data_IF_036942674002
#
_entry.id   IF_036942674002
#
_cell.length_a   1.000
_cell.length_b   1.000
_cell.length_c   1.000
_cell.angle_alpha   90.00
_cell.angle_beta   90.00
_cell.angle_gamma   90.00
#
_symmetry.space_group_name_H-M   'P 1'
#
loop_
_entity.id
_entity.type
_entity.pdbx_description
1 polymer ?
#
# COMPACT_ATOMS: atom_id res chain seq x y z
N UNK A 1 8.27 67.92 -27.03
CA UNK A 1 9.77 68.75 -26.47
C UNK A 1 9.42 68.93 -24.79
N UNK A 2 10.11 67.97 -24.20
CA UNK A 2 9.77 66.53 -23.72
C UNK A 2 9.96 65.91 -22.70
N UNK A 3 8.93 65.77 -22.13
CA UNK A 3 8.85 65.21 -20.71
C UNK A 3 9.74 64.02 -20.30
N UNK A 4 11.10 64.07 -20.11
CA UNK A 4 11.83 62.63 -19.71
C UNK A 4 11.55 62.24 -18.75
N UNK A 5 10.88 61.49 -18.24
CA UNK A 5 10.21 60.89 -17.67
C UNK A 5 11.71 59.91 -16.84
N UNK A 6 12.83 59.63 -16.00
CA UNK A 6 13.82 58.83 -15.49
C UNK A 6 12.98 57.44 -14.97
N UNK A 7 13.05 56.58 -14.97
CA UNK A 7 12.84 55.46 -14.48
C UNK A 7 14.04 55.08 -13.98
N UNK A 8 14.01 55.12 -12.33
CA UNK A 8 15.08 53.90 -12.13
C UNK A 8 14.71 52.74 -11.88
N UNK A 9 15.55 51.88 -12.50
CA UNK A 9 15.01 50.37 -12.39
C UNK A 9 16.06 49.72 -11.34
N UNK A 10 15.07 49.33 -9.98
CA UNK A 10 16.16 48.34 -8.86
C UNK A 10 16.23 47.24 -9.21
N UNK A 11 17.28 46.94 -9.76
CA UNK A 11 17.85 45.47 -9.45
C UNK A 11 17.60 44.47 -8.55
N UNK A 12 16.87 43.51 -7.98
CA UNK A 12 16.78 42.55 -6.78
C UNK A 12 17.60 41.58 -7.58
N UNK A 13 18.99 41.30 -7.36
CA UNK A 13 20.32 40.34 -7.64
C UNK A 13 19.39 39.30 -6.30
N UNK A 14 18.88 38.16 -6.72
CA UNK A 14 17.88 36.90 -6.22
C UNK A 14 19.87 36.27 -5.84
N UNK A 15 20.04 36.21 -4.35
CA UNK A 15 21.13 34.84 -3.90
C UNK A 15 20.89 33.49 -4.26
N UNK A 16 21.55 33.01 -5.40
CA UNK A 16 21.69 31.82 -5.69
C UNK A 16 22.25 30.73 -4.03
N UNK A 17 20.93 30.18 -3.95
CA UNK A 17 21.35 28.86 -2.33
C UNK A 17 21.79 27.74 -3.38
N UNK A 18 22.96 27.65 -3.34
CA UNK A 18 23.25 26.10 -3.83
C UNK A 18 23.13 25.11 -2.67
N UNK A 19 22.87 24.41 -2.79
CA UNK A 19 22.31 23.25 -1.81
C UNK A 19 23.14 21.83 -2.06
N UNK A 20 24.55 21.72 -1.10
CA UNK A 20 24.85 21.08 -1.42
C UNK A 20 25.55 20.02 -0.08
N UNK A 21 25.24 18.74 0.53
CA UNK A 21 25.05 17.96 1.70
C UNK A 21 26.53 17.80 2.08
N UNK A 22 26.25 17.28 3.35
CA UNK A 22 27.60 16.65 3.71
C UNK A 22 27.36 15.84 4.76
N UNK A 23 28.56 15.00 4.99
CA UNK A 23 28.40 13.70 5.83
C UNK A 23 29.41 14.19 6.90
N UNK A 24 28.90 14.37 8.63
CA UNK A 24 29.23 14.60 9.32
C UNK A 24 30.01 13.27 10.41
N UNK A 25 30.90 13.67 11.18
CA UNK A 25 31.73 12.24 11.71
C UNK A 25 30.89 11.58 12.35
N UNK A 26 29.33 12.13 12.78
CA UNK A 26 28.21 11.41 13.80
C UNK A 26 27.78 10.45 12.85
N UNK A 27 27.83 10.51 11.31
CA UNK A 27 27.13 9.53 10.35
C UNK A 27 26.12 10.35 10.23
N UNK A 28 25.40 11.70 10.62
CA UNK A 28 23.99 12.41 9.95
C UNK A 28 24.79 13.23 8.89
N UNK A 29 23.92 13.95 8.50
CA UNK A 29 24.27 14.53 7.02
C UNK A 29 23.29 15.70 6.89
N UNK A 30 24.24 16.84 6.76
CA UNK A 30 23.66 18.49 7.13
C UNK A 30 23.75 18.87 5.55
N UNK A 31 23.02 19.76 5.18
CA UNK A 31 22.99 21.29 4.03
C UNK A 31 24.31 22.27 4.60
N UNK A 32 24.74 22.19 5.47
CA UNK A 32 26.24 23.21 5.94
C UNK A 32 26.98 22.19 6.05
N UNK A 33 28.34 22.94 6.01
CA UNK A 33 29.90 22.34 6.37
C UNK A 33 29.56 21.86 8.08
N UNK A 34 30.42 20.74 8.77
CA UNK A 34 30.29 20.76 9.70
C UNK A 34 31.62 20.92 10.69
N UNK A 35 32.53 21.48 9.39
CA UNK A 35 33.82 21.92 10.21
C UNK A 35 34.88 22.31 9.00
N UNK A 36 35.59 23.15 9.06
CA UNK A 36 35.82 23.70 7.53
C UNK A 36 37.13 22.45 7.12
N UNK A 37 37.24 21.24 7.39
CA UNK A 37 37.65 20.44 6.62
C UNK A 37 36.79 19.33 5.88
N UNK A 38 35.25 19.79 5.53
CA UNK A 38 34.37 19.14 5.17
C UNK A 38 33.93 19.57 3.97
N UNK A 39 34.09 17.92 3.05
CA UNK A 39 33.89 18.22 1.52
C UNK A 39 32.01 17.56 1.21
N UNK A 40 31.93 18.55 0.57
CA UNK A 40 30.33 18.53 -0.29
C UNK A 40 30.34 16.93 -0.71
N UNK A 41 29.19 16.01 -0.30
CA UNK A 41 29.18 14.87 -1.11
C UNK A 41 28.92 14.59 -2.28
N UNK A 42 29.64 13.88 -2.99
CA UNK A 42 29.53 13.75 -4.69
C UNK A 42 27.72 13.14 -5.06
N UNK A 43 26.92 12.77 -4.72
CA UNK A 43 25.77 12.85 -5.49
C UNK A 43 25.80 12.80 -7.00
N UNK A 44 26.32 12.72 -7.70
CA UNK A 44 26.07 12.61 -9.44
C UNK A 44 25.87 11.22 -9.70
N UNK A 45 26.18 10.85 -8.86
CA UNK A 45 26.00 9.10 -9.57
C UNK A 45 24.81 8.70 -8.13
N UNK A 46 23.62 9.15 -7.51
CA UNK A 46 22.88 8.32 -6.72
C UNK A 46 21.66 8.82 -7.78
N UNK A 47 20.74 7.97 -7.56
CA UNK A 47 19.47 8.05 -8.87
C UNK A 47 20.25 7.18 -9.78
N UNK A 48 18.74 6.40 -10.74
CA UNK A 48 19.41 5.65 -11.49
C UNK A 48 19.32 6.07 -12.76
N UNK A 49 20.91 6.46 -12.83
CA UNK A 49 21.93 6.68 -14.46
C UNK A 49 22.01 5.40 -15.07
N UNK A 50 21.25 4.85 -15.99
CA UNK A 50 21.62 4.28 -17.08
C UNK A 50 22.80 4.66 -17.60
N UNK A 51 23.67 4.68 -17.86
CA UNK A 51 24.78 4.97 -18.51
C UNK A 51 24.65 4.13 -19.75
N UNK A 52 24.80 5.00 -21.17
CA UNK A 52 24.30 4.79 -22.52
C UNK A 52 26.13 3.80 -22.33
N UNK A 53 26.64 2.40 -23.16
CA UNK A 53 27.92 2.31 -22.91
C UNK A 53 27.96 2.72 -24.65
N UNK A 54 29.17 3.09 -24.05
CA UNK A 54 29.91 4.05 -25.78
C UNK A 54 31.55 3.97 -25.13
N UNK A 55 32.24 2.86 -25.96
CA UNK A 55 33.97 2.70 -25.85
C UNK A 55 34.49 2.43 -24.97
N UNK A 56 35.21 1.59 -25.37
CA UNK A 56 36.75 1.13 -24.71
C UNK A 56 37.45 2.37 -24.43
N UNK A 57 38.26 2.38 -23.37
CA UNK A 57 39.93 1.72 -23.62
C UNK A 57 40.37 0.78 -23.15
N UNK A 58 41.39 0.38 -24.13
CA UNK A 58 42.14 -1.07 -24.10
C UNK A 58 43.20 -0.93 -23.03
N UNK A 59 43.29 -1.03 -21.82
CA UNK A 59 44.55 -1.63 -21.08
C UNK A 59 44.46 -2.22 -19.42
N UNK A 60 43.88 -3.19 -19.56
CA UNK A 60 44.09 -3.80 -17.64
C UNK A 60 44.42 -5.29 -17.90
N UNK A 61 46.05 -6.21 -18.10
CA UNK A 61 46.99 -6.77 -17.69
C UNK A 61 46.48 -6.60 -15.63
N UNK A 62 46.25 -7.34 -15.80
CA UNK A 62 46.36 -8.11 -14.34
C UNK A 62 44.83 -9.32 -13.83
N UNK A 63 45.29 -10.75 -14.04
CA UNK A 63 44.35 -11.90 -13.91
C UNK A 63 44.34 -11.22 -12.03
N UNK A 64 42.83 -11.17 -12.05
CA UNK A 64 42.10 -11.61 -10.59
C UNK A 64 40.96 -12.60 -11.28
N UNK A 65 40.81 -13.54 -11.08
CA UNK A 65 40.40 -15.07 -11.54
C UNK A 65 38.81 -14.99 -11.42
N UNK A 66 38.56 -15.19 -12.87
CA UNK A 66 37.39 -15.27 -13.33
C UNK A 66 36.25 -16.46 -12.22
N UNK A 67 35.91 -15.57 -11.48
CA UNK A 67 34.62 -16.64 -10.78
C UNK A 67 33.27 -15.52 -10.29
N UNK A 68 32.97 -14.25 -11.55
CA UNK A 68 31.81 -14.16 -11.40
C UNK A 68 30.96 -13.48 -13.09
N UNK A 69 30.81 -14.61 -13.37
CA UNK A 69 30.08 -14.43 -14.61
C UNK A 69 29.58 -15.85 -14.63
N UNK A 70 28.83 -16.05 -13.87
CA UNK A 70 27.18 -17.08 -14.10
C UNK A 70 25.77 -15.40 -14.23
N UNK A 71 26.27 -14.76 -15.45
CA UNK A 71 25.57 -14.40 -15.94
C UNK A 71 24.05 -15.21 -16.31
N UNK A 72 23.86 -15.49 -15.31
CA UNK A 72 22.64 -16.01 -15.99
C UNK A 72 21.35 -14.99 -16.09
N UNK A 73 21.48 -14.81 -17.85
CA UNK A 73 20.46 -13.99 -18.46
C UNK A 73 19.07 -14.17 -18.26
N UNK A 74 18.24 -13.76 -16.92
CA UNK A 74 17.48 -13.84 -16.41
C UNK A 74 16.72 -13.01 -17.20
N UNK A 75 15.79 -13.77 -18.82
CA UNK A 75 15.11 -12.71 -19.47
C UNK A 75 14.29 -11.55 -18.70
N UNK A 76 14.36 -10.09 -19.08
CA UNK A 76 13.61 -9.12 -18.10
C UNK A 76 12.48 -9.89 -18.40
N UNK A 77 11.37 -10.41 -19.11
CA UNK A 77 10.31 -10.85 -19.27
C UNK A 77 9.81 -11.67 -18.06
N UNK A 78 10.90 -12.66 -17.30
CA UNK A 78 10.61 -14.18 -16.71
C UNK A 78 10.36 -12.93 -15.00
N UNK A 79 11.69 -11.82 -15.07
CA UNK A 79 11.09 -11.06 -13.89
C UNK A 79 10.26 -10.38 -14.06
N UNK A 80 9.35 -9.71 -14.68
CA UNK A 80 8.01 -9.55 -14.98
C UNK A 80 7.25 -10.30 -14.41
N UNK A 81 7.27 -11.49 -14.94
CA UNK A 81 6.26 -12.69 -14.53
C UNK A 81 6.41 -13.15 -13.47
N UNK A 82 7.35 -13.12 -12.76
CA UNK A 82 7.42 -13.43 -11.16
C UNK A 82 6.75 -12.40 -10.37
N UNK A 83 7.04 -11.08 -10.53
CA UNK A 83 6.96 -10.02 -9.92
C UNK A 83 5.10 -10.42 -9.52
N UNK A 84 4.96 -9.99 -10.81
CA UNK A 84 3.29 -10.07 -11.34
C UNK A 84 2.32 -11.13 -10.91
N UNK A 85 2.88 -12.39 -10.39
CA UNK A 85 2.51 -13.27 -9.80
C UNK A 85 2.57 -13.25 -8.20
N UNK A 86 3.64 -12.69 -7.86
CA UNK A 86 4.16 -12.00 -6.13
C UNK A 86 2.70 -11.04 -6.01
N UNK A 87 2.87 -9.93 -6.86
CA UNK A 87 1.70 -9.44 -6.55
C UNK A 87 0.01 -9.53 -6.57
N UNK A 88 -0.27 -10.62 -7.77
CA UNK A 88 -1.73 -11.44 -7.73
C UNK A 88 -1.83 -12.00 -6.74
N UNK A 89 -0.49 -12.58 -5.82
CA UNK A 89 -0.89 -13.42 -4.31
C UNK A 89 -1.10 -12.63 -3.66
N UNK A 90 -0.42 -11.48 -3.83
CA UNK A 90 -0.63 -10.70 -2.37
C UNK A 90 -1.97 -9.83 -2.76
N UNK A 91 -2.52 -9.88 -3.65
CA UNK A 91 -3.63 -9.20 -3.91
C UNK A 91 -5.13 -10.20 -3.45
N UNK A 92 -4.63 -11.38 -3.83
CA UNK A 92 -5.72 -12.90 -3.18
C UNK A 92 -5.91 -12.78 -1.72
N UNK A 93 -4.69 -12.82 -1.28
CA UNK A 93 -4.60 -12.88 0.21
C UNK A 93 -5.52 -11.78 0.85
N UNK A 94 -5.18 -10.73 0.54
CA UNK A 94 -5.76 -9.15 1.29
C UNK A 94 -7.20 -9.04 0.97
N UNK A 95 -7.39 -9.85 -0.35
CA UNK A 95 -9.12 -9.79 -0.11
C UNK A 95 -9.66 -11.10 0.56
N UNK A 96 -8.86 -12.30 0.63
CA UNK A 96 -9.22 -13.18 1.69
C UNK A 96 -9.55 -12.93 3.24
N UNK A 97 -8.63 -12.09 3.73
CA UNK A 97 -8.88 -11.41 5.01
C UNK A 97 -9.92 -9.98 5.25
N UNK A 98 -9.79 -9.77 3.80
CA UNK A 98 -11.47 -8.25 4.04
C UNK A 98 -12.24 -9.25 4.05
N UNK A 99 -12.64 -10.53 3.58
CA UNK A 99 -13.83 -11.17 3.45
C UNK A 99 -14.02 -12.23 4.53
N UNK A 100 -12.87 -11.79 5.15
CA UNK A 100 -13.17 -13.23 6.61
C UNK A 100 -13.43 -12.23 7.48
N UNK A 101 -12.83 -10.83 7.03
CA UNK A 101 -14.03 -9.51 8.29
C UNK A 101 -15.51 -9.30 7.88
N UNK A 102 -15.50 -9.51 6.65
CA UNK A 102 -17.14 -9.21 6.36
C UNK A 102 -17.81 -10.59 6.81
N UNK A 103 -17.44 -11.22 6.57
CA UNK A 103 -18.03 -12.88 7.61
C UNK A 103 -18.36 -12.06 8.79
N UNK A 104 -17.55 -11.89 9.61
CA UNK A 104 -17.41 -12.13 10.85
C UNK A 104 -18.92 -11.14 11.70
N UNK A 105 -18.36 -9.80 10.55
CA UNK A 105 -19.59 -8.87 10.91
C UNK A 105 -20.64 -9.39 10.82
N UNK A 106 -20.83 -9.68 9.34
CA UNK A 106 -22.13 -10.25 8.75
C UNK A 106 -22.67 -11.33 10.19
N UNK A 107 -22.05 -12.43 10.83
CA UNK A 107 -22.30 -12.77 12.31
C UNK A 107 -22.90 -11.72 13.41
N UNK A 108 -21.83 -10.74 13.21
CA UNK A 108 -22.34 -9.84 14.48
C UNK A 108 -23.24 -9.13 14.05
N UNK A 109 -24.03 -8.69 13.23
CA UNK A 109 -24.47 -7.95 12.69
C UNK A 109 -25.93 -8.73 12.52
N UNK A 110 -25.90 -10.11 12.29
CA UNK A 110 -27.03 -11.01 12.67
C UNK A 110 -27.13 -10.98 13.92
N UNK A 111 -26.35 -11.13 14.84
CA UNK A 111 -26.55 -11.76 16.75
C UNK A 111 -27.08 -10.10 17.40
N UNK A 112 -26.07 -9.29 16.96
CA UNK A 112 -26.95 -8.02 17.22
C UNK A 112 -28.20 -7.92 17.43
N UNK A 113 -28.84 -8.32 16.34
CA UNK A 113 -30.17 -7.70 15.77
C UNK A 113 -31.49 -8.42 15.99
N UNK A 114 -31.06 -10.19 16.52
CA UNK A 114 -31.48 -11.19 17.14
C UNK A 114 -31.58 -10.38 18.60
N UNK A 115 -30.51 -9.64 19.07
CA UNK A 115 -30.80 -9.59 20.77
C UNK A 115 -31.84 -7.87 20.72
N UNK A 116 -31.51 -7.15 19.87
CA UNK A 116 -32.50 -6.03 19.61
C UNK A 116 -34.11 -6.82 19.42
N UNK A 117 -34.27 -7.44 18.61
CA UNK A 117 -35.62 -8.10 18.81
C UNK A 117 -35.87 -9.07 19.66
N UNK A 118 -35.12 -9.35 20.74
CA UNK A 118 -35.88 -10.20 21.89
C UNK A 118 -35.67 -9.01 23.31
N UNK A 119 -34.97 -8.18 23.50
CA UNK A 119 -34.94 -6.96 23.93
C UNK A 119 -36.17 -6.43 23.55
N UNK A 120 -36.48 -5.94 22.82
CA UNK A 120 -37.59 -5.40 22.63
C UNK A 120 -39.08 -6.62 22.67
N UNK A 121 -39.10 -7.76 22.34
CA UNK A 121 -39.85 -8.61 22.56
C UNK A 121 -40.00 -8.77 24.34
N UNK A 122 -39.23 -8.68 25.01
CA UNK A 122 -39.44 -8.48 26.67
C UNK A 122 -40.09 -6.71 27.45
N UNK A 123 -40.19 -5.84 26.35
CA UNK A 123 -40.40 -5.15 26.65
C UNK A 123 -42.05 -4.43 26.23
N UNK A 124 -42.55 -5.79 25.96
CA UNK A 124 -44.10 -5.30 24.90
C UNK A 124 -44.67 -7.11 25.65
N UNK A 125 -44.11 -7.78 26.34
CA UNK A 125 -44.64 -8.38 26.89
C UNK A 125 -45.93 -8.35 28.24
N UNK A 126 -45.65 -7.04 27.98
CA UNK A 126 -46.81 -6.21 29.50
C UNK A 126 -47.67 -6.17 28.85
N UNK A 127 -48.69 -6.03 28.12
CA UNK A 127 -49.60 -5.83 27.02
C UNK A 127 -50.50 -7.40 27.05
N UNK A 128 -52.24 -7.13 26.61
CA UNK A 128 -52.57 -8.20 26.87
C UNK A 128 -52.59 -8.57 25.10
N UNK A 129 -52.04 -8.03 23.91
CA UNK A 129 -51.73 -8.26 23.28
C UNK A 129 -50.83 -9.28 22.25
N UNK A 130 -50.48 -9.75 23.43
CA UNK A 130 -49.30 -10.57 23.54
C UNK A 130 -48.50 -11.88 22.01
N UNK A 131 -49.67 -12.58 22.11
CA UNK A 131 -49.42 -14.13 21.11
C UNK A 131 -49.12 -13.62 19.78
N UNK A 132 -50.19 -12.83 19.79
CA UNK A 132 -49.09 -12.21 17.66
C UNK A 132 -48.30 -11.44 17.54
N UNK A 133 -48.05 -11.05 18.68
CA UNK A 133 -46.60 -9.65 18.47
C UNK A 133 -45.18 -10.09 18.80
N UNK A 134 -45.69 -11.91 19.50
CA UNK A 134 -44.44 -13.07 19.46
C UNK A 134 -44.48 -13.84 18.41
N UNK A 135 -45.22 -14.28 17.81
CA UNK A 135 -45.38 -14.48 16.45
C UNK A 135 -44.79 -13.67 15.98
N UNK A 136 -44.85 -12.82 15.49
CA UNK A 136 -44.65 -12.18 14.21
C UNK A 136 -42.63 -11.41 14.84
N UNK A 137 -42.38 -11.15 15.91
CA UNK A 137 -41.45 -10.81 16.54
C UNK A 137 -40.41 -12.54 16.06
N UNK A 138 -41.10 -13.74 16.50
CA UNK A 138 -40.07 -14.87 16.09
C UNK A 138 -39.92 -15.19 14.72
N UNK A 139 -40.95 -15.07 13.80
CA UNK A 139 -40.99 -14.73 12.27
C UNK A 139 -39.77 -13.66 11.58
N UNK A 140 -39.86 -12.67 12.45
CA UNK A 140 -39.12 -11.58 12.18
C UNK A 140 -37.66 -12.30 12.38
N UNK A 141 -37.11 -12.84 13.74
CA UNK A 141 -36.02 -13.51 13.94
C UNK A 141 -35.41 -14.45 13.13
N UNK A 142 -36.39 -15.16 12.71
CA UNK A 142 -36.18 -16.29 11.82
C UNK A 142 -35.30 -15.99 10.44
N UNK A 143 -36.09 -14.24 9.71
CA UNK A 143 -35.79 -13.94 8.31
C UNK A 143 -34.24 -13.79 8.78
N UNK A 144 -33.98 -12.82 10.09
CA UNK A 144 -32.93 -12.15 10.21
C UNK A 144 -31.98 -13.36 10.36
N UNK A 145 -32.07 -14.59 10.51
CA UNK A 145 -31.10 -15.63 11.09
C UNK A 145 -30.76 -16.35 9.46
N UNK A 146 -31.91 -16.41 8.47
CA UNK A 146 -31.94 -16.98 7.07
C UNK A 146 -31.19 -15.84 5.92
N UNK A 147 -31.03 -14.93 6.59
CA UNK A 147 -29.90 -13.98 5.54
C UNK A 147 -28.46 -13.59 6.08
N UNK A 148 -28.94 -13.69 7.31
CA UNK A 148 -27.36 -13.16 7.58
C UNK A 148 -26.86 -14.65 7.69
N UNK A 149 -27.76 -16.04 7.76
CA UNK A 149 -26.69 -17.24 6.72
C UNK A 149 -26.31 -17.36 5.04
N UNK A 150 -27.02 -16.72 4.83
CA UNK A 150 -27.11 -16.92 3.02
C UNK A 150 -25.97 -15.58 2.72
N UNK A 151 -25.57 -14.75 3.49
CA UNK A 151 -24.45 -13.50 3.38
C UNK A 151 -23.33 -14.21 3.70
N UNK A 152 -23.19 -14.67 4.99
CA UNK A 152 -22.32 -16.09 4.98
C UNK A 152 -21.83 -17.20 4.50
N UNK A 153 -22.87 -17.41 3.65
CA UNK A 153 -22.55 -19.05 2.75
C UNK A 153 -22.00 -18.09 1.24
N UNK A 154 -22.40 -16.86 1.15
CA UNK A 154 -22.41 -15.81 -0.27
C UNK A 154 -20.67 -15.70 0.28
N UNK A 155 -20.37 -15.48 0.49
CA UNK A 155 -18.42 -15.16 1.80
C UNK A 155 -17.68 -15.79 1.48
N UNK A 156 -18.50 -17.57 2.04
CA UNK A 156 -17.51 -18.60 2.29
C UNK A 156 -17.38 -19.17 1.14
N UNK A 157 -18.03 -18.94 -0.39
CA UNK A 157 -18.04 -19.48 -1.58
C UNK A 157 -17.10 -18.20 -1.91
N UNK A 158 -16.87 -17.19 -2.20
CA UNK A 158 -16.05 -16.41 -2.88
C UNK A 158 -14.84 -16.88 -1.85
N UNK A 159 -14.47 -16.73 -0.11
CA UNK A 159 -12.89 -17.39 -0.12
C UNK A 159 -12.52 -18.63 -0.72
N UNK A 160 -13.61 -19.94 -0.67
CA UNK A 160 -13.32 -21.34 -1.20
C UNK A 160 -12.54 -20.67 -2.83
N UNK A 161 -13.43 -20.49 -3.86
CA UNK A 161 -12.83 -19.74 -4.63
C UNK A 161 -11.46 -19.12 -4.98
N UNK A 162 -11.63 -18.19 -3.74
CA UNK A 162 -9.86 -17.23 -3.55
C UNK A 162 -8.93 -18.27 -3.45
N UNK A 163 -9.08 -19.08 -2.19
CA UNK A 163 -7.92 -20.29 -2.09
C UNK A 163 -7.63 -21.09 -2.93
N UNK A 164 -8.81 -21.46 -3.81
CA UNK A 164 -8.51 -22.55 -4.59
C UNK A 164 -7.12 -21.97 -5.66
N UNK A 165 -7.64 -20.37 -5.90
CA UNK A 165 -6.77 -19.86 -6.65
C UNK A 165 -5.79 -20.21 -6.18
N UNK A 166 -5.15 -19.07 -5.01
CA UNK A 166 -3.91 -19.34 -4.87
C UNK A 166 -2.89 -20.40 -4.76
N UNK A 167 -3.61 -21.49 -4.76
CA UNK A 167 -3.99 -23.36 -4.71
C UNK A 167 -3.02 -23.38 -6.14
N UNK A 168 -3.09 -22.58 -7.45
CA UNK A 168 -2.43 -23.15 -8.53
C UNK A 168 -1.89 -21.55 -8.60
N UNK A 169 -1.57 -20.73 -7.88
CA UNK A 169 -0.11 -19.97 -8.42
C UNK A 169 0.49 -20.69 -7.82
#
# INVERSE_FOLDING_TARGET
>A
MDGKSLIVILIMVSASASAEVYKCADGKYQADPCDDQSEPLDLSNVGSVVAPSRGYPENLTNEITDARLQDTSVNPRDKKAEIAQYLRKQKIEREIRNLEKERKKAFKDRDDKIEQLRTTGKRANNNLAGATWQQSLAQEMTAVMQQGSTEVESIDRQISALRSELKQL
#
